data_IF_060893678744
#
_entry.id   IF_060893678744
#
_cell.length_a   1.000
_cell.length_b   1.000
_cell.length_c   1.000
_cell.angle_alpha   90.00
_cell.angle_beta   90.00
_cell.angle_gamma   90.00
#
_symmetry.space_group_name_H-M   'P 1'
#
loop_
_entity.id
_entity.type
_entity.pdbx_description
1 polymer ?
#
# COMPACT_ATOMS: atom_id res chain seq x y z
N UNK A 1 -39.78 -15.24 -20.81
CA UNK A 1 -40.31 -15.33 -19.91
C UNK A 1 -39.92 -15.64 -18.73
N UNK A 2 -40.32 -14.57 -18.17
CA UNK A 2 -40.24 -14.25 -16.03
C UNK A 2 -41.32 -15.10 -15.57
N UNK A 3 -40.83 -16.65 -15.29
CA UNK A 3 -41.27 -16.96 -14.37
C UNK A 3 -41.79 -16.35 -13.31
N UNK A 4 -42.62 -15.54 -12.65
CA UNK A 4 -43.07 -14.87 -11.70
C UNK A 4 -43.09 -16.16 -10.56
N UNK A 5 -41.78 -17.05 -10.13
CA UNK A 5 -42.00 -17.66 -8.95
C UNK A 5 -43.10 -16.71 -7.79
N UNK A 6 -44.13 -17.67 -7.86
CA UNK A 6 -44.89 -16.73 -6.64
C UNK A 6 -44.22 -17.18 -4.98
N UNK A 7 -43.80 -16.12 -4.76
CA UNK A 7 -43.60 -16.20 -3.04
C UNK A 7 -44.18 -17.00 -2.08
N UNK A 8 -44.48 -17.99 -2.24
CA UNK A 8 -45.26 -18.91 -0.88
C UNK A 8 -44.88 -18.39 0.37
N UNK A 9 -45.40 -17.60 1.07
CA UNK A 9 -44.61 -17.12 2.35
C UNK A 9 -46.01 -18.16 3.25
N UNK A 10 -45.91 -18.68 4.42
CA UNK A 10 -45.98 -19.56 5.56
C UNK A 10 -47.37 -19.07 5.76
N UNK A 11 -48.77 -19.27 5.39
CA UNK A 11 -50.01 -18.74 6.08
C UNK A 11 -50.67 -17.71 5.41
N UNK A 12 -50.03 -17.33 4.09
CA UNK A 12 -50.71 -16.20 3.34
C UNK A 12 -52.35 -16.52 2.99
N UNK A 13 -53.58 -15.88 3.58
CA UNK A 13 -54.66 -16.05 3.21
C UNK A 13 -54.90 -15.66 1.73
N UNK A 14 -55.36 -16.00 0.57
CA UNK A 14 -55.55 -15.25 -0.73
C UNK A 14 -56.76 -14.77 -0.76
N UNK A 15 -57.43 -14.72 0.52
CA UNK A 15 -59.10 -13.56 0.78
C UNK A 15 -58.09 -12.41 0.72
N UNK A 16 -57.05 -12.63 1.86
CA UNK A 16 -56.53 -11.04 1.74
C UNK A 16 -56.50 -10.06 0.91
N UNK A 17 -56.16 -10.58 -0.31
CA UNK A 17 -56.07 -9.82 -1.87
C UNK A 17 -56.78 -9.63 -2.46
N UNK A 18 -57.97 -10.12 -2.07
CA UNK A 18 -59.16 -10.15 -2.32
C UNK A 18 -60.08 -8.34 -1.84
N UNK A 19 -59.40 -8.85 0.07
CA UNK A 19 -60.00 -7.99 0.65
C UNK A 19 -59.52 -6.61 0.56
N UNK A 20 -58.27 -6.80 1.01
CA UNK A 20 -56.66 -5.45 0.66
C UNK A 20 -56.76 -5.05 -0.84
N UNK A 21 -57.36 -5.43 -1.28
CA UNK A 21 -56.86 -4.97 -2.85
C UNK A 21 -55.63 -4.85 -3.14
N UNK A 22 -55.06 -5.54 -2.40
CA UNK A 22 -53.23 -5.79 -2.95
C UNK A 22 -53.02 -6.70 -2.56
N UNK A 23 -51.61 -7.37 -3.59
CA UNK A 23 -51.49 -8.54 -4.33
C UNK A 23 -49.88 -8.81 -2.93
N UNK A 24 -49.57 -9.56 -2.70
CA UNK A 24 -48.76 -10.30 -2.29
C UNK A 24 -47.16 -9.65 -2.72
N UNK A 25 -47.04 -9.92 -3.52
CA UNK A 25 -46.37 -9.35 -4.34
C UNK A 25 -45.83 -7.99 -4.86
N UNK A 26 -46.84 -6.95 -4.74
CA UNK A 26 -46.92 -5.78 -4.65
C UNK A 26 -46.68 -5.45 -3.19
N UNK A 27 -47.23 -6.03 -2.08
CA UNK A 27 -46.07 -5.86 -0.89
C UNK A 27 -45.28 -6.09 -0.58
N UNK A 28 -44.28 -6.83 -1.56
CA UNK A 28 -42.89 -6.73 -0.88
C UNK A 28 -42.60 -6.02 -1.99
N UNK A 29 -42.83 -5.59 -3.37
CA UNK A 29 -42.41 -4.75 -4.30
C UNK A 29 -42.20 -3.42 -3.38
N UNK A 30 -43.35 -3.03 -2.44
CA UNK A 30 -43.15 -1.98 -1.79
C UNK A 30 -42.14 -1.65 -0.59
N UNK A 31 -41.80 -3.28 0.26
CA UNK A 31 -40.82 -3.08 1.15
C UNK A 31 -39.30 -3.08 0.49
N UNK A 32 -39.34 -3.64 -0.41
CA UNK A 32 -37.78 -3.69 -1.34
C UNK A 32 -37.61 -2.20 -2.17
N UNK A 33 -38.36 -1.38 -2.13
CA UNK A 33 -38.01 0.12 -2.68
C UNK A 33 -38.32 0.65 -1.12
N UNK A 34 -38.97 0.45 -0.44
CA UNK A 34 -38.68 1.40 0.78
C UNK A 34 -37.34 0.91 1.55
N UNK A 35 -37.04 -0.17 1.79
CA UNK A 35 -35.78 -0.57 2.02
C UNK A 35 -34.50 -0.41 1.18
N UNK A 36 -34.58 -0.42 -0.22
CA UNK A 36 -33.72 0.44 -1.37
C UNK A 36 -33.58 2.10 -1.12
N UNK A 37 -34.74 2.72 -0.48
CA UNK A 37 -34.88 3.92 -0.65
C UNK A 37 -34.04 4.54 0.89
N UNK A 38 -33.82 3.30 1.76
CA UNK A 38 -33.74 3.99 3.11
C UNK A 38 -32.14 4.43 2.94
N UNK A 39 -31.80 5.80 3.71
CA UNK A 39 -30.43 5.95 3.44
C UNK A 39 -29.45 5.49 3.88
N UNK A 40 -29.49 4.67 4.82
CA UNK A 40 -28.48 3.84 5.53
C UNK A 40 -28.29 2.74 3.90
N UNK A 41 -28.89 1.77 3.46
CA UNK A 41 -28.90 1.43 2.41
C UNK A 41 -28.58 1.98 1.22
N UNK A 42 -28.59 3.05 1.22
CA UNK A 42 -28.49 3.92 -0.42
C UNK A 42 -26.71 3.93 0.19
N UNK A 43 -26.60 4.99 1.23
CA UNK A 43 -24.81 5.11 1.64
C UNK A 43 -24.60 3.88 1.76
N UNK A 44 -24.77 2.49 2.69
CA UNK A 44 -24.00 1.21 2.32
C UNK A 44 -23.79 0.87 0.81
N UNK A 45 -24.68 1.09 -0.27
CA UNK A 45 -24.75 0.72 -1.72
C UNK A 45 -23.54 1.42 -2.15
N UNK A 46 -23.73 3.16 -2.22
CA UNK A 46 -22.63 3.78 -2.43
C UNK A 46 -21.91 3.34 -1.86
N UNK A 47 -20.59 3.14 -0.85
CA UNK A 47 -19.69 2.79 -0.27
C UNK A 47 -18.97 1.56 -0.97
N UNK A 48 -19.86 0.62 -1.09
CA UNK A 48 -19.40 -0.61 -1.67
C UNK A 48 -19.58 -0.57 -3.24
N UNK A 49 -20.17 0.12 -3.71
CA UNK A 49 -20.06 0.85 -5.32
C UNK A 49 -17.94 1.16 -5.45
N UNK A 50 -18.05 2.34 -4.64
CA UNK A 50 -16.95 3.08 -4.23
C UNK A 50 -15.65 2.24 -4.36
N UNK A 51 -15.96 1.37 -3.17
CA UNK A 51 -14.99 0.15 -2.71
C UNK A 51 -15.13 -0.99 -3.87
N UNK A 52 -15.71 -1.35 -4.67
CA UNK A 52 -15.22 -2.38 -6.08
C UNK A 52 -14.18 -1.43 -7.17
N UNK A 53 -14.82 -0.01 -7.55
CA UNK A 53 -14.03 0.55 -8.67
C UNK A 53 -12.78 0.70 -7.95
N UNK A 54 -12.27 1.05 -6.35
CA UNK A 54 -11.03 1.07 -5.92
C UNK A 54 -10.20 -0.42 -5.96
N UNK A 55 -10.96 -1.14 -5.67
CA UNK A 55 -10.24 -2.22 -5.93
C UNK A 55 -10.26 -2.78 -7.45
N UNK A 56 -10.54 -2.38 -8.40
CA UNK A 56 -10.41 -2.98 -9.83
C UNK A 56 -9.39 -1.76 -10.22
N UNK A 57 -9.34 -0.96 -9.96
CA UNK A 57 -8.16 0.16 -10.53
C UNK A 57 -6.92 -0.41 -9.36
N UNK A 58 -7.22 -1.07 -8.88
CA UNK A 58 -5.62 -1.67 -7.71
C UNK A 58 -5.47 -2.86 -8.36
N UNK A 59 -6.17 -3.48 -8.91
CA UNK A 59 -5.83 -4.93 -9.48
C UNK A 59 -5.37 -4.70 -10.44
N UNK A 60 -5.78 -3.40 -11.55
CA UNK A 60 -5.10 -3.14 -12.83
C UNK A 60 -3.93 -2.46 -12.77
N UNK A 61 -3.88 -1.81 -11.62
CA UNK A 61 -2.11 -0.85 -11.17
C UNK A 61 -1.15 -2.23 -11.31
N UNK A 62 -1.68 -3.41 -10.01
CA UNK A 62 -0.72 -4.21 -9.42
C UNK A 62 -0.35 -4.71 -11.24
N UNK A 63 -1.12 -5.04 -11.72
CA UNK A 63 -0.98 -6.32 -13.01
C UNK A 63 0.07 -5.21 -13.52
N UNK A 64 0.29 -3.93 -14.26
CA UNK A 64 0.84 -3.00 -14.64
C UNK A 64 1.83 -3.00 -14.10
N UNK A 65 2.25 -2.64 -12.90
CA UNK A 65 3.34 -2.54 -12.38
C UNK A 65 4.53 -3.59 -12.20
N UNK A 66 3.72 -4.93 -11.97
CA UNK A 66 4.18 -6.75 -11.78
C UNK A 66 4.75 -7.09 -13.49
N UNK A 67 3.98 -6.50 -14.87
CA UNK A 67 4.45 -6.36 -15.97
C UNK A 67 5.73 -6.01 -16.47
N UNK A 68 6.16 -4.25 -16.00
CA UNK A 68 6.89 -3.61 -16.42
C UNK A 68 7.91 -4.38 -15.36
N UNK A 69 8.11 -4.72 -14.09
CA UNK A 69 9.02 -5.14 -13.38
C UNK A 69 9.62 -6.64 -13.78
N UNK A 70 8.60 -7.13 -14.67
CA UNK A 70 8.92 -8.51 -15.16
C UNK A 70 9.96 -8.10 -17.04
N UNK A 71 9.26 -7.18 -17.24
CA UNK A 71 10.11 -6.52 -18.80
C UNK A 71 11.41 -6.26 -18.30
N UNK A 72 11.45 -5.41 -17.43
CA UNK A 72 12.54 -4.07 -17.07
C UNK A 72 13.89 -5.39 -16.22
N UNK A 73 13.35 -6.72 -15.62
CA UNK A 73 14.31 -7.87 -15.16
C UNK A 73 14.92 -8.60 -16.31
N UNK A 74 13.84 -8.58 -17.37
CA UNK A 74 14.06 -9.52 -18.72
C UNK A 74 15.30 -8.65 -19.70
N UNK A 75 15.04 -7.43 -19.43
CA UNK A 75 15.47 -6.24 -20.49
C UNK A 75 17.37 -6.28 -19.96
N UNK A 76 17.32 -6.55 -18.59
CA UNK A 76 18.45 -6.50 -17.67
C UNK A 76 19.31 -7.63 -18.08
N UNK A 77 18.89 -8.77 -18.17
CA UNK A 77 19.12 -9.96 -18.20
C UNK A 77 20.15 -9.72 -19.84
N UNK A 78 18.79 -9.25 -20.76
CA UNK A 78 19.43 -9.32 -21.80
C UNK A 78 20.47 -8.21 -22.13
N UNK A 79 20.50 -7.75 -21.57
CA UNK A 79 21.39 -6.49 -21.82
C UNK A 79 22.64 -6.89 -21.47
N UNK A 80 23.03 -7.69 -19.81
CA UNK A 80 24.01 -8.75 -19.33
C UNK A 80 24.85 -9.56 -20.37
N UNK A 81 23.73 -10.47 -21.04
CA UNK A 81 24.16 -11.19 -22.35
C UNK A 81 24.56 -10.53 -23.42
N UNK A 82 24.27 -9.42 -23.67
CA UNK A 82 24.86 -8.40 -24.88
C UNK A 82 25.99 -7.96 -24.71
N UNK A 83 26.81 -7.17 -23.22
CA UNK A 83 27.68 -7.19 -22.39
C UNK A 83 28.61 -8.71 -22.12
N UNK A 84 28.52 -9.32 -21.91
CA UNK A 84 29.33 -10.80 -21.63
C UNK A 84 29.71 -11.25 -23.39
N UNK A 85 28.99 -11.10 -24.59
CA UNK A 85 29.35 -11.47 -25.49
C UNK A 85 30.16 -10.55 -26.16
N UNK A 86 30.09 -9.08 -26.31
CA UNK A 86 30.91 -7.78 -26.25
C UNK A 86 32.48 -8.55 -25.79
N UNK A 87 32.23 -8.92 -24.60
CA UNK A 87 33.60 -9.24 -24.14
C UNK A 87 34.55 -9.91 -24.87
N UNK A 88 33.62 -11.34 -24.73
CA UNK A 88 34.24 -12.63 -25.26
C UNK A 88 35.07 -12.40 -26.84
N UNK A 89 33.88 -11.70 -27.44
CA UNK A 89 34.36 -10.82 -28.94
C UNK A 89 35.98 -10.20 -29.41
N UNK A 90 35.69 -9.35 -27.74
CA UNK A 90 37.06 -8.60 -28.55
C UNK A 90 38.55 -9.26 -27.06
N UNK A 91 38.41 -10.54 -27.08
CA UNK A 91 39.00 -11.08 -25.96
C UNK A 91 39.55 -10.73 -24.60
N UNK A 92 38.59 -10.27 -23.84
CA UNK A 92 38.33 -9.54 -22.71
C UNK A 92 37.33 -10.87 -22.12
N UNK A 93 37.91 -10.91 -20.66
CA UNK A 93 36.70 -11.60 -19.39
C UNK A 93 36.03 -10.77 -18.88
N UNK A 94 34.56 -11.07 -19.16
CA UNK A 94 33.89 -10.32 -18.25
C UNK A 94 33.68 -10.74 -16.96
N UNK A 95 33.61 -9.83 -15.99
CA UNK A 95 33.62 -10.54 -14.43
C UNK A 95 32.24 -9.79 -13.72
N UNK A 96 31.36 -10.76 -12.93
CA UNK A 96 30.23 -10.04 -12.34
C UNK A 96 30.98 -9.01 -10.73
N UNK A 97 31.52 -7.30 -10.81
CA UNK A 97 32.43 -6.94 -10.19
C UNK A 97 31.38 -7.12 -8.51
N UNK A 98 31.54 -7.76 -7.88
CA UNK A 98 31.64 -7.46 -6.45
C UNK A 98 32.99 -7.04 -5.51
N UNK A 99 32.69 -5.58 -5.28
CA UNK A 99 34.02 -4.70 -4.94
C UNK A 99 34.64 -4.86 -4.11
N UNK A 100 34.83 -6.29 -3.64
CA UNK A 100 35.61 -6.51 -1.88
C UNK A 100 36.35 -7.67 -2.44
N UNK A 101 36.99 -7.96 -3.73
CA UNK A 101 38.05 -8.80 -3.78
C UNK A 101 39.25 -8.07 -4.75
N UNK A 102 39.31 -6.88 -4.21
CA UNK A 102 40.70 -6.43 -4.46
C UNK A 102 42.28 -6.94 -3.37
N UNK A 103 41.96 -7.86 -2.90
CA UNK A 103 42.59 -8.32 -1.72
C UNK A 103 43.63 -9.58 -1.94
N UNK A 104 44.19 -9.59 -2.92
CA UNK A 104 45.59 -10.82 -3.58
C UNK A 104 45.74 -10.38 -5.15
N UNK A 105 46.93 -9.44 -4.94
CA UNK A 105 47.82 -9.27 -6.18
C UNK A 105 48.77 -7.94 -5.99
N UNK A 106 49.94 -8.70 -5.50
CA UNK A 106 50.97 -7.47 -5.15
C UNK A 106 51.27 -6.75 -6.18
N UNK A 107 50.94 -5.58 -6.33
CA UNK A 107 51.72 -4.56 -7.13
C UNK A 107 52.06 -2.77 -6.20
N UNK A 108 53.13 -3.05 -5.26
CA UNK A 108 52.81 -1.33 -4.88
C UNK A 108 52.61 -0.06 -5.91
N UNK A 109 51.13 0.13 -5.42
CA UNK A 109 50.50 1.46 -5.63
C UNK A 109 51.34 2.27 -4.30
N UNK A 110 52.03 3.14 -4.15
CA UNK A 110 52.62 4.15 -3.30
C UNK A 110 51.21 4.67 -2.63
N UNK A 111 50.34 4.33 -1.37
CA UNK A 111 49.61 5.80 -1.52
C UNK A 111 50.37 7.12 -0.83
N UNK A 112 50.31 7.51 -1.83
CA UNK A 112 50.94 9.11 -1.69
C UNK A 112 49.36 9.92 -0.25
N UNK A 113 50.38 9.50 0.94
CA UNK A 113 49.66 10.66 1.68
C UNK A 113 50.63 11.22 1.88
N UNK A 114 50.43 12.62 1.24
CA UNK A 114 50.95 13.59 1.65
C UNK A 114 50.70 14.35 2.97
N UNK A 115 51.85 14.19 4.04
CA UNK A 115 51.81 14.86 5.27
C UNK A 115 52.06 16.50 4.91
N UNK A 116 50.46 17.35 5.37
CA UNK A 116 50.71 18.44 5.80
C UNK A 116 50.99 18.85 7.23
N UNK A 117 52.42 19.62 7.17
CA UNK A 117 53.09 20.44 8.54
C UNK A 117 52.10 20.74 8.94
N UNK A 118 51.45 20.05 10.15
CA UNK A 118 49.93 21.28 11.35
C UNK A 118 51.00 21.98 12.34
N UNK A 119 51.84 22.64 11.44
CA UNK A 119 52.91 23.82 12.12
C UNK A 119 52.14 25.07 11.69
N UNK A 120 50.86 25.75 12.03
CA UNK A 120 50.35 27.01 12.93
C UNK A 120 48.78 26.43 13.06
N UNK A 121 48.21 26.75 14.47
CA UNK A 121 47.40 27.26 15.60
C UNK A 121 46.60 27.79 14.28
N UNK A 122 44.88 27.53 14.17
CA UNK A 122 44.23 28.46 14.73
C UNK A 122 42.11 27.49 14.45
N UNK A 123 42.73 26.28 15.03
CA UNK A 123 41.27 25.05 15.40
C UNK A 123 40.87 24.99 16.67
N UNK A 124 40.49 26.24 17.48
CA UNK A 124 40.03 26.97 18.61
C UNK A 124 38.24 26.87 18.38
N UNK A 125 37.48 26.13 17.86
CA UNK A 125 36.11 26.81 18.20
C UNK A 125 35.49 27.10 19.40
N UNK A 126 35.62 28.25 19.74
CA UNK A 126 34.86 28.11 21.14
C UNK A 126 33.58 28.32 20.55
N UNK A 127 33.00 27.47 21.24
CA UNK A 127 31.27 26.88 21.28
C UNK A 127 30.79 27.71 22.77
N UNK A 128 30.72 28.79 22.40
CA UNK A 128 30.08 29.67 23.84
C UNK A 128 29.22 29.60 24.26
N UNK A 129 29.28 28.99 25.46
CA UNK A 129 28.17 28.88 26.77
C UNK A 129 27.58 29.84 27.35
N UNK A 130 26.59 30.34 26.23
CA UNK A 130 25.61 31.15 26.79
C UNK A 130 24.55 30.79 27.57
N UNK A 131 24.17 30.44 28.48
CA UNK A 131 22.73 30.38 29.69
C UNK A 131 22.66 31.62 29.54
N UNK A 132 21.40 32.26 29.75
CA UNK A 132 21.06 33.08 31.00
C UNK A 132 19.55 32.69 31.98
N UNK A 133 19.62 32.61 32.97
CA UNK A 133 18.28 31.42 33.91
C UNK A 133 17.53 32.08 33.98
N UNK A 134 16.65 31.18 34.63
CA UNK A 134 15.13 31.41 35.86
C UNK A 134 14.17 32.22 35.55
N UNK A 135 12.82 31.81 35.80
CA UNK A 135 11.61 31.80 35.93
C UNK A 135 11.35 32.78 36.78
N UNK A 136 9.82 33.85 36.79
CA UNK A 136 8.61 33.03 37.57
C UNK A 136 7.89 33.73 37.22
N UNK A 137 6.34 32.33 37.58
CA UNK A 137 5.43 32.95 37.28
C UNK A 137 3.77 32.00 36.97
N UNK A 138 3.59 30.73 38.03
CA UNK A 138 2.71 29.56 37.49
C UNK A 138 0.77 30.41 37.52
N UNK A 139 -0.09 29.91 37.93
CA UNK A 139 -0.45 28.20 37.16
C UNK A 139 -2.11 28.63 36.44
N UNK A 140 -2.22 27.30 35.74
CA UNK A 140 -3.51 26.45 35.77
C UNK A 140 -3.84 25.54 34.93
N UNK A 141 -4.24 24.39 36.04
CA UNK A 141 -5.30 23.59 35.15
C UNK A 141 -5.21 22.38 34.46
N UNK A 142 -4.78 21.19 34.31
CA UNK A 142 -5.49 20.01 34.22
C UNK A 142 -5.76 19.52 32.98
N UNK A 143 -6.14 18.33 32.47
CA UNK A 143 -5.18 17.22 32.00
C UNK A 143 -6.18 16.35 30.66
N UNK A 144 -5.41 15.27 29.82
CA UNK A 144 -6.15 14.64 29.17
C UNK A 144 -6.06 14.59 27.67
N UNK A 145 -5.35 14.23 26.86
CA UNK A 145 -5.49 13.43 25.68
C UNK A 145 -4.12 12.29 25.62
N UNK A 146 -4.23 11.15 26.11
CA UNK A 146 -3.69 9.17 25.37
C UNK A 146 -4.67 9.29 24.67
N UNK A 147 -4.54 9.31 22.92
CA UNK A 147 -4.76 8.02 22.39
C UNK A 147 -3.59 7.15 21.67
N UNK A 148 -3.63 5.98 21.72
CA UNK A 148 -2.59 4.95 21.66
C UNK A 148 -2.24 5.20 20.07
N UNK A 149 -1.00 4.83 20.09
CA UNK A 149 -0.49 4.43 18.77
C UNK A 149 -1.06 2.59 18.15
N UNK A 150 -1.29 2.71 17.13
CA UNK A 150 -1.90 1.28 16.99
C UNK A 150 -1.10 1.17 15.69
N UNK A 151 -0.16 0.33 15.24
CA UNK A 151 0.90 0.22 14.68
C UNK A 151 0.39 -0.83 13.93
N UNK A 152 -0.37 -0.76 12.39
CA UNK A 152 -0.72 -1.89 11.57
C UNK A 152 0.05 -2.19 10.95
N UNK A 153 0.40 -3.41 11.44
CA UNK A 153 1.82 -4.45 10.16
C UNK A 153 0.75 -5.34 9.42
N UNK A 154 0.84 -4.95 8.91
CA UNK A 154 1.03 -6.11 7.01
C UNK A 154 0.02 -7.24 6.92
N UNK A 155 -0.58 -7.58 8.23
CA UNK A 155 -1.59 -8.46 7.81
C UNK A 155 -3.10 -7.96 7.42
N UNK A 156 -3.38 -6.74 6.49
CA UNK A 156 -4.16 -6.51 5.98
C UNK A 156 -4.80 -7.64 4.49
N UNK A 157 -3.51 -6.96 3.96
CA UNK A 157 -2.81 -7.13 2.67
C UNK A 157 -4.06 -8.59 2.21
N UNK A 158 -3.13 -9.37 2.98
CA UNK A 158 -3.29 -11.11 2.68
C UNK A 158 -5.09 -11.08 3.01
N UNK A 159 -5.85 -11.01 3.80
CA UNK A 159 -6.73 -11.34 4.49
C UNK A 159 -7.90 -10.57 2.96
N UNK A 160 -7.71 -9.46 2.40
CA UNK A 160 -8.16 -8.82 1.42
C UNK A 160 -8.39 -10.02 -0.40
N UNK A 161 -7.11 -11.26 -0.61
CA UNK A 161 -6.56 -11.49 -1.62
C UNK A 161 -7.67 -12.69 -1.08
N UNK A 162 -8.00 -13.43 0.24
CA UNK A 162 -8.50 -14.60 0.38
C UNK A 162 -9.94 -14.85 0.24
N UNK A 163 -10.80 -13.23 0.56
CA UNK A 163 -12.12 -13.09 0.50
C UNK A 163 -12.48 -13.03 -0.77
N UNK A 164 -12.16 -12.72 -1.66
CA UNK A 164 -12.57 -12.48 -3.47
C UNK A 164 -12.38 -14.13 -3.98
N UNK A 165 -11.32 -14.88 -3.69
CA UNK A 165 -11.58 -16.05 -4.03
C UNK A 165 -11.87 -16.93 -3.60
N UNK A 166 -13.57 -17.13 -2.63
CA UNK A 166 -14.08 -17.99 -2.10
C UNK A 166 -15.88 -17.02 -2.00
N UNK A 167 -15.62 -16.31 -3.10
CA UNK A 167 -17.33 -16.03 -3.25
C UNK A 167 -17.42 -16.70 -4.89
#
# INVERSE_FOLDING_TARGET
>A
MESSEGMEVEGWDPNLEEELGISLDELKKWIDEAVENSEIVQKKNAQLTEFKEWVEQKEEEEAKTNALLIDANKSILECEKLVKETYQKSGLVYRESSSEDEGGGGGLLPSEVIEIDDDEDDDVIDVGCLVPPKKPGTPCTDPLLKDADGKGDGIGYVFIYSCVSSA
#
